data_IF_996659477725
#
_entry.id   IF_996659477725
#
_cell.length_a   1.000
_cell.length_b   1.000
_cell.length_c   1.000
_cell.angle_alpha   90.00
_cell.angle_beta   90.00
_cell.angle_gamma   90.00
#
_symmetry.space_group_name_H-M   'P 1'
#
loop_
_entity.id
_entity.type
_entity.pdbx_description
1 polymer ?
#
# COMPACT_ATOMS: atom_id res chain seq x y z
N UNK A 1 24.67 -28.92 23.56
CA UNK A 1 23.90 -30.70 22.85
C UNK A 1 22.25 -29.96 22.46
N UNK A 2 22.26 -29.16 21.71
CA UNK A 2 20.73 -28.48 21.68
C UNK A 2 20.56 -27.61 20.24
N UNK A 3 21.23 -28.32 19.41
CA UNK A 3 20.82 -27.76 17.60
C UNK A 3 19.90 -29.05 17.53
N UNK A 4 19.55 -30.19 17.97
CA UNK A 4 18.83 -31.53 17.43
C UNK A 4 17.78 -31.19 18.05
N UNK A 5 17.05 -30.06 18.66
CA UNK A 5 15.71 -29.59 18.95
C UNK A 5 15.16 -29.01 18.21
N UNK A 6 15.67 -27.71 17.09
CA UNK A 6 15.05 -26.63 16.44
C UNK A 6 14.51 -27.20 15.33
N UNK A 7 13.48 -26.99 14.89
CA UNK A 7 12.70 -27.48 13.60
C UNK A 7 13.57 -27.07 12.60
N UNK A 8 14.14 -25.61 12.58
CA UNK A 8 14.88 -24.60 11.31
C UNK A 8 15.85 -25.12 11.38
N UNK A 9 17.00 -25.82 12.32
CA UNK A 9 18.56 -25.89 11.75
C UNK A 9 18.09 -27.54 11.71
N UNK A 10 17.62 -28.36 11.95
CA UNK A 10 17.12 -29.95 11.06
C UNK A 10 16.52 -29.68 10.02
N UNK A 11 16.05 -28.66 9.47
CA UNK A 11 15.24 -28.79 7.97
C UNK A 11 16.76 -28.01 7.24
N UNK A 12 17.24 -27.40 7.79
CA UNK A 12 18.22 -26.99 6.96
C UNK A 12 19.27 -27.59 6.70
N UNK A 13 20.16 -28.89 7.87
CA UNK A 13 20.56 -29.78 8.04
C UNK A 13 20.04 -30.77 7.01
N UNK A 14 19.13 -31.35 7.23
CA UNK A 14 18.43 -32.21 6.13
C UNK A 14 18.76 -31.85 4.42
N UNK A 15 17.93 -30.68 3.90
CA UNK A 15 18.52 -29.71 2.76
C UNK A 15 19.66 -29.58 2.40
N UNK A 16 20.84 -29.20 3.14
CA UNK A 16 22.02 -29.49 3.24
C UNK A 16 23.21 -30.64 2.56
N UNK A 17 22.41 -31.59 3.26
CA UNK A 17 22.79 -32.59 3.20
C UNK A 17 22.30 -33.61 2.22
N UNK A 18 21.61 -32.95 1.66
CA UNK A 18 20.24 -33.91 0.75
C UNK A 18 19.90 -34.67 1.00
N UNK A 19 19.28 -35.20 2.51
CA UNK A 19 18.89 -36.34 3.07
C UNK A 19 17.66 -36.18 2.37
N UNK A 20 16.38 -37.63 2.24
CA UNK A 20 15.31 -37.73 1.95
C UNK A 20 14.38 -37.44 2.67
N UNK A 21 13.68 -36.32 2.37
CA UNK A 21 12.46 -36.07 3.30
C UNK A 21 11.01 -36.45 3.36
N UNK A 22 10.49 -37.47 4.34
CA UNK A 22 9.71 -38.35 4.13
C UNK A 22 8.55 -37.70 4.77
N UNK A 23 7.31 -38.17 4.37
CA UNK A 23 5.92 -38.04 5.19
C UNK A 23 5.37 -38.91 6.22
N UNK A 24 4.59 -38.93 7.22
CA UNK A 24 3.85 -39.85 7.90
C UNK A 24 2.49 -39.09 8.47
N UNK A 25 1.59 -39.92 8.58
CA UNK A 25 0.52 -40.25 9.07
C UNK A 25 0.05 -41.05 10.64
N UNK A 26 0.42 -41.02 11.60
CA UNK A 26 -0.43 -42.15 12.55
C UNK A 26 0.40 -42.95 12.56
N UNK A 27 1.87 -42.65 12.11
CA UNK A 27 2.84 -43.79 12.21
C UNK A 27 3.24 -44.17 10.94
N UNK A 28 2.28 -44.33 9.67
CA UNK A 28 2.43 -44.62 8.93
C UNK A 28 3.17 -43.78 7.41
N UNK A 29 4.02 -44.62 6.35
CA UNK A 29 4.11 -43.29 5.46
C UNK A 29 3.08 -42.76 4.00
N UNK A 30 3.06 -41.37 3.82
CA UNK A 30 2.10 -40.72 3.06
C UNK A 30 2.73 -39.83 1.74
N UNK A 31 2.19 -40.38 0.52
CA UNK A 31 3.04 -39.28 -0.44
C UNK A 31 2.73 -38.51 -0.52
N UNK A 32 2.48 -37.38 -0.17
CA UNK A 32 1.91 -35.93 -0.03
C UNK A 32 2.24 -35.08 1.62
N UNK A 33 2.55 -34.17 1.46
CA UNK A 33 2.28 -32.93 2.38
C UNK A 33 1.08 -32.47 2.85
N UNK A 34 0.23 -32.76 1.74
CA UNK A 34 -0.88 -32.44 1.90
C UNK A 34 -2.14 -33.19 2.89
N UNK A 35 -1.04 -34.41 2.83
CA UNK A 35 -2.13 -35.59 4.19
C UNK A 35 -1.17 -36.02 5.11
N UNK A 36 -0.33 -35.55 5.25
CA UNK A 36 0.56 -35.44 6.55
C UNK A 36 0.16 -35.06 7.43
N UNK A 37 0.57 -36.02 9.23
CA UNK A 37 0.98 -35.16 9.88
C UNK A 37 2.01 -34.63 10.78
N UNK A 38 3.29 -35.39 10.00
CA UNK A 38 4.60 -34.76 10.52
C UNK A 38 5.17 -34.96 9.53
N UNK A 39 6.45 -34.04 9.27
CA UNK A 39 7.73 -34.25 8.50
C UNK A 39 8.52 -34.69 8.91
N UNK A 40 9.09 -35.73 8.62
CA UNK A 40 10.42 -36.67 9.14
C UNK A 40 11.94 -36.15 7.96
N UNK A 41 12.79 -35.75 8.98
CA UNK A 41 13.23 -34.91 7.87
C UNK A 41 15.08 -35.58 8.45
N UNK A 42 14.91 -36.79 9.33
CA UNK A 42 15.80 -37.99 9.38
C UNK A 42 15.20 -39.51 10.40
N UNK A 43 15.84 -40.48 10.08
CA UNK A 43 15.18 -41.68 10.62
C UNK A 43 15.34 -41.20 12.49
N UNK A 44 15.56 -40.33 12.98
CA UNK A 44 15.56 -40.06 14.52
C UNK A 44 15.26 -38.39 14.60
N UNK A 45 14.80 -37.58 13.77
CA UNK A 45 13.91 -36.28 13.80
C UNK A 45 12.74 -36.32 12.87
N UNK A 46 11.74 -36.45 13.95
CA UNK A 46 10.38 -36.30 13.10
C UNK A 46 9.52 -34.90 14.09
N UNK A 47 8.99 -34.28 12.97
CA UNK A 47 8.30 -33.27 13.42
C UNK A 47 7.02 -32.89 13.24
N UNK A 48 5.96 -32.34 14.26
CA UNK A 48 4.25 -32.39 13.64
C UNK A 48 4.87 -31.08 12.26
N UNK A 49 3.78 -31.36 11.32
CA UNK A 49 3.95 -30.20 10.35
C UNK A 49 3.91 -28.64 10.82
N UNK A 50 3.08 -28.16 11.73
CA UNK A 50 2.54 -27.08 12.19
C UNK A 50 3.44 -26.71 13.21
N UNK A 51 4.36 -27.33 13.32
CA UNK A 51 5.30 -27.06 14.45
C UNK A 51 6.34 -25.67 13.99
N UNK A 52 5.86 -24.48 15.15
CA UNK A 52 6.60 -22.96 14.95
C UNK A 52 8.10 -23.34 14.25
N UNK A 53 8.88 -22.61 13.47
CA UNK A 53 10.56 -22.16 13.77
C UNK A 53 10.45 -21.46 14.05
N UNK A 54 12.00 -20.61 14.03
CA UNK A 54 12.42 -19.19 14.75
C UNK A 54 11.92 -18.21 13.47
N UNK A 55 12.05 -18.58 12.18
CA UNK A 55 11.92 -17.97 11.34
C UNK A 55 10.56 -17.03 11.64
N UNK A 56 10.75 -15.73 11.54
CA UNK A 56 9.62 -14.69 12.05
C UNK A 56 8.85 -14.20 10.46
N UNK A 57 7.63 -13.86 10.64
CA UNK A 57 6.62 -14.31 9.87
C UNK A 57 6.78 -12.33 9.71
N UNK A 58 6.60 -12.30 8.15
CA UNK A 58 6.55 -9.97 8.13
C UNK A 58 5.12 -9.73 8.68
N UNK A 59 5.12 -8.50 9.26
CA UNK A 59 4.16 -7.63 10.49
C UNK A 59 3.40 -8.34 10.74
N UNK A 60 3.91 -9.80 11.33
CA UNK A 60 2.95 -10.36 12.32
C UNK A 60 3.60 -11.08 13.77
N UNK A 61 4.45 -10.15 14.52
CA UNK A 61 4.66 -9.96 16.24
C UNK A 61 5.82 -11.07 16.10
N UNK A 62 5.35 -11.60 17.41
CA UNK A 62 6.97 -12.56 16.62
C UNK A 62 6.71 -13.87 16.90
N UNK A 63 5.40 -14.56 15.59
CA UNK A 63 4.89 -15.64 15.34
C UNK A 63 6.23 -16.03 14.36
N UNK A 64 6.14 -17.41 14.40
CA UNK A 64 6.93 -18.01 13.59
C UNK A 64 6.47 -18.73 12.17
N UNK A 65 6.78 -18.77 11.18
CA UNK A 65 6.30 -19.85 10.09
C UNK A 65 6.20 -21.13 10.34
N UNK A 66 5.39 -22.14 10.14
CA UNK A 66 5.32 -23.30 10.14
C UNK A 66 6.31 -24.28 9.74
N UNK A 67 6.98 -25.49 9.93
CA UNK A 67 8.07 -26.02 9.47
C UNK A 67 7.53 -26.39 8.06
N UNK A 68 6.19 -27.01 8.06
CA UNK A 68 5.40 -26.90 6.41
C UNK A 68 5.35 -26.28 5.66
N UNK A 69 5.43 -24.80 5.97
CA UNK A 69 5.50 -23.35 5.33
C UNK A 69 6.88 -23.41 4.38
N UNK A 70 8.27 -23.65 5.05
CA UNK A 70 9.48 -23.53 5.49
C UNK A 70 9.39 -24.40 3.79
N UNK A 71 9.41 -25.89 4.29
CA UNK A 71 9.51 -27.07 4.15
C UNK A 71 8.90 -27.28 1.81
N UNK A 72 7.65 -26.27 1.93
CA UNK A 72 7.13 -25.97 0.73
C UNK A 72 7.74 -25.28 -0.12
N UNK A 73 8.62 -24.28 0.45
CA UNK A 73 9.00 -22.57 -0.31
C UNK A 73 10.17 -23.63 -0.94
N UNK A 74 11.08 -24.77 -0.18
CA UNK A 74 12.24 -24.92 -0.89
C UNK A 74 11.47 -26.14 -2.16
N UNK A 75 10.46 -27.34 -1.67
CA UNK A 75 9.77 -28.19 -2.98
C UNK A 75 9.24 -26.98 -4.04
N UNK A 76 9.23 -26.00 -4.20
CA UNK A 76 8.98 -24.98 -5.02
C UNK A 76 9.65 -23.88 -5.23
N UNK A 77 10.64 -24.28 -5.52
CA UNK A 77 12.21 -23.45 -5.66
C UNK A 77 11.96 -22.69 -6.79
N UNK A 78 11.67 -23.96 -7.91
CA UNK A 78 11.32 -23.80 -9.49
C UNK A 78 10.18 -23.15 -9.97
N UNK A 79 9.07 -23.11 -8.85
CA UNK A 79 7.80 -22.31 -9.45
C UNK A 79 7.64 -21.09 -9.27
N UNK A 80 6.71 -20.62 -10.15
CA UNK A 80 6.63 -18.94 -10.55
C UNK A 80 5.59 -18.71 -9.30
N UNK A 81 5.55 -17.67 -8.91
CA UNK A 81 4.66 -16.76 -7.58
C UNK A 81 3.24 -17.25 -7.68
N UNK A 82 2.64 -17.14 -8.84
CA UNK A 82 1.28 -17.66 -9.14
C UNK A 82 1.32 -19.23 -8.40
N UNK A 83 1.83 -19.60 -9.29
CA UNK A 83 1.94 -21.40 -9.48
C UNK A 83 2.16 -21.70 -7.28
N UNK A 84 2.85 -21.09 -6.32
CA UNK A 84 3.34 -21.32 -5.26
C UNK A 84 1.84 -20.69 -4.68
N UNK A 85 1.34 -19.94 -4.91
CA UNK A 85 0.27 -19.70 -4.07
C UNK A 85 -1.14 -20.51 -4.43
N UNK A 86 -1.40 -21.01 -5.48
CA UNK A 86 -2.38 -21.90 -5.80
C UNK A 86 -1.90 -23.17 -4.84
N UNK A 87 -0.55 -23.74 -4.95
CA UNK A 87 -0.45 -25.17 -4.37
C UNK A 87 0.18 -24.73 -3.00
N UNK A 88 0.56 -23.71 -2.49
CA UNK A 88 -0.02 -23.73 -1.06
C UNK A 88 -1.35 -23.72 -0.42
N UNK A 89 -2.34 -22.97 -1.28
CA UNK A 89 -3.94 -23.07 -0.72
C UNK A 89 -4.09 -24.92 -0.65
N UNK A 90 -3.77 -25.84 -1.80
CA UNK A 90 -3.88 -26.95 -2.25
C UNK A 90 -3.30 -28.04 -0.70
N UNK A 91 -1.92 -27.63 -0.45
CA UNK A 91 -1.64 -27.71 1.00
C UNK A 91 -2.37 -27.23 1.93
N UNK A 92 -3.61 -26.68 2.26
CA UNK A 92 -4.38 -26.31 3.12
C UNK A 92 -3.30 -24.67 3.68
N UNK A 93 -2.61 -24.33 3.48
CA UNK A 93 -1.77 -22.98 3.97
C UNK A 93 -3.08 -21.52 3.37
N UNK A 94 -3.70 -21.87 3.65
CA UNK A 94 -4.99 -20.40 3.57
C UNK A 94 -4.44 -19.70 3.96
N UNK A 95 -3.83 -19.70 5.54
CA UNK A 95 -3.61 -18.39 6.52
C UNK A 95 -1.62 -19.25 6.90
N UNK A 96 -0.40 -18.52 6.48
CA UNK A 96 0.90 -18.51 7.15
C UNK A 96 1.68 -18.88 6.06
N UNK A 97 1.12 -18.93 4.95
CA UNK A 97 2.46 -19.35 3.58
C UNK A 97 3.16 -17.79 3.51
N UNK A 98 4.88 -18.45 3.23
CA UNK A 98 5.44 -17.47 3.07
C UNK A 98 5.50 -16.47 2.23
N UNK A 99 5.74 -15.21 2.16
CA UNK A 99 5.51 -13.92 1.25
C UNK A 99 6.60 -13.93 0.05
N UNK A 100 5.62 -13.93 -0.73
CA UNK A 100 6.27 -13.87 -2.43
C UNK A 100 7.66 -12.88 -2.07
N UNK A 101 7.59 -11.99 -1.37
CA UNK A 101 9.13 -10.79 -1.13
C UNK A 101 10.07 -11.77 -0.32
N UNK A 102 9.65 -12.85 0.16
CA UNK A 102 10.51 -13.62 1.58
C UNK A 102 10.95 -14.88 0.90
N UNK A 103 10.61 -15.38 -0.04
CA UNK A 103 10.91 -16.71 -0.64
C UNK A 103 12.24 -16.72 -0.97
N UNK A 104 12.93 -15.91 -1.13
CA UNK A 104 14.38 -15.82 -1.87
C UNK A 104 15.17 -15.89 -0.74
N UNK A 105 14.63 -15.02 -0.13
CA UNK A 105 15.83 -15.41 1.29
C UNK A 105 15.35 -16.32 2.29
N UNK A 106 14.73 -17.15 2.36
CA UNK A 106 14.02 -18.26 3.32
C UNK A 106 14.84 -19.71 2.39
N UNK A 107 14.88 -19.12 1.07
CA UNK A 107 15.57 -20.82 0.37
C UNK A 107 17.10 -20.02 0.25
N UNK A 108 17.45 -19.14 0.29
CA UNK A 108 18.84 -19.00 0.68
C UNK A 108 19.93 -19.47 1.80
N UNK A 109 18.46 -19.30 2.53
CA UNK A 109 18.87 -19.63 4.04
C UNK A 109 19.36 -21.12 4.27
N UNK A 110 17.68 -21.91 3.94
CA UNK A 110 18.01 -23.03 3.63
C UNK A 110 18.67 -23.82 2.97
N UNK A 111 19.38 -23.15 2.03
CA UNK A 111 20.59 -23.75 1.28
C UNK A 111 21.75 -23.71 1.56
N UNK A 112 21.86 -22.96 2.55
CA UNK A 112 23.18 -22.76 3.72
C UNK A 112 23.76 -21.55 2.50
N UNK A 113 23.46 -20.70 1.38
CA UNK A 113 23.99 -19.59 1.29
C UNK A 113 24.15 -18.49 1.72
N UNK A 114 23.40 -18.27 3.03
CA UNK A 114 23.11 -17.17 3.98
C UNK A 114 23.21 -18.43 5.12
N UNK A 115 24.00 -17.41 6.78
CA UNK A 115 24.17 -17.99 7.70
C UNK A 115 23.45 -17.61 8.40
N UNK A 116 22.51 -16.62 8.73
CA UNK A 116 21.93 -16.09 9.64
C UNK A 116 21.07 -14.38 8.73
N UNK A 117 19.88 -14.18 9.43
CA UNK A 117 19.26 -13.57 8.54
C UNK A 117 18.26 -12.42 9.78
N UNK A 118 17.64 -11.37 9.42
CA UNK A 118 17.22 -10.62 10.67
C UNK A 118 15.75 -11.13 11.46
N UNK A 119 15.24 -12.00 10.44
CA UNK A 119 14.01 -12.64 10.89
C UNK A 119 14.30 -13.46 11.77
N UNK A 120 15.54 -14.00 12.07
CA UNK A 120 15.50 -15.70 12.80
C UNK A 120 15.82 -15.25 13.88
N UNK A 121 15.07 -15.89 15.12
CA UNK A 121 14.95 -15.33 16.20
C UNK A 121 16.58 -16.10 16.54
N UNK A 122 17.20 -15.47 17.15
CA UNK A 122 18.14 -16.14 18.14
C UNK A 122 17.72 -16.82 19.72
N UNK A 123 18.30 -18.08 20.20
CA UNK A 123 18.46 -18.27 20.93
C UNK A 123 19.31 -17.45 22.56
N UNK A 124 18.85 -17.03 23.51
CA UNK A 124 19.70 -16.46 24.48
C UNK A 124 19.41 -17.96 25.47
N UNK A 125 20.97 -18.43 25.24
CA UNK A 125 21.24 -19.41 25.85
C UNK A 125 20.24 -19.32 27.51
N UNK A 126 19.52 -20.05 28.25
CA UNK A 126 18.68 -19.80 29.55
C UNK A 126 19.71 -19.53 30.55
N UNK A 127 18.64 -18.39 31.40
CA UNK A 127 19.38 -17.89 32.56
C UNK A 127 18.69 -19.85 33.54
N UNK A 128 20.21 -20.11 33.70
CA UNK A 128 20.04 -21.59 34.61
C UNK A 128 21.06 -21.20 35.82
N UNK A 129 20.26 -21.27 36.96
CA UNK A 129 21.04 -21.68 38.24
C UNK A 129 22.46 -22.44 38.11
N UNK A 130 23.22 -22.04 39.67
CA UNK A 130 24.52 -22.99 39.56
C UNK A 130 25.63 -23.08 39.36
N UNK A 131 26.64 -22.90 39.57
CA UNK A 131 27.63 -23.06 39.84
C UNK A 131 28.63 -23.26 38.82
N UNK A 132 30.10 -22.17 38.71
CA UNK A 132 31.25 -22.67 38.33
C UNK A 132 32.08 -23.65 39.07
N UNK A 133 32.61 -24.49 38.69
CA UNK A 133 33.63 -25.08 39.67
C UNK A 133 34.83 -24.30 39.47
N UNK A 134 35.67 -23.98 40.11
CA UNK A 134 36.99 -23.47 40.08
C UNK A 134 38.30 -23.88 38.97
N UNK A 135 38.97 -22.42 38.80
CA UNK A 135 40.04 -22.70 38.23
C UNK A 135 40.95 -21.17 38.84
N UNK A 136 42.23 -21.31 40.26
CA UNK A 136 42.69 -20.45 41.48
C UNK A 136 42.90 -19.20 40.46
N UNK A 137 43.46 -18.09 40.81
CA UNK A 137 43.06 -17.41 42.29
C UNK A 137 43.06 -15.71 42.14
N UNK A 138 41.96 -14.60 42.22
CA UNK A 138 42.10 -13.68 42.28
C UNK A 138 40.69 -13.32 42.97
N UNK A 139 41.12 -11.99 44.35
CA UNK A 139 39.60 -11.48 44.99
C UNK A 139 38.74 -10.85 44.06
N UNK A 140 37.97 -10.50 44.53
CA UNK A 140 36.61 -9.93 43.76
C UNK A 140 36.92 -8.49 43.92
N UNK A 141 37.12 -7.58 43.15
CA UNK A 141 36.97 -6.11 43.58
C UNK A 141 35.65 -5.28 43.06
N UNK A 142 34.94 -4.96 43.42
CA UNK A 142 33.22 -4.20 43.52
C UNK A 142 33.66 -3.55 42.33
N UNK A 143 33.19 -3.56 41.12
CA UNK A 143 33.09 -2.77 40.14
C UNK A 143 33.07 -1.41 40.64
N UNK A 144 34.14 -0.52 40.69
CA UNK A 144 34.46 1.10 41.01
C UNK A 144 32.95 1.20 40.53
N UNK A 145 32.18 2.42 41.14
CA UNK A 145 30.99 3.52 40.49
C UNK A 145 32.00 4.40 39.43
N UNK A 146 31.65 4.40 38.01
CA UNK A 146 32.05 5.41 37.51
C UNK A 146 31.87 6.79 37.56
N UNK A 147 33.06 7.48 38.04
CA UNK A 147 33.25 9.04 38.54
C UNK A 147 33.86 9.52 37.38
N UNK A 148 33.05 10.60 36.65
CA UNK A 148 33.44 11.46 35.37
C UNK A 148 34.70 12.23 35.97
N UNK A 149 35.57 12.72 35.15
CA UNK A 149 36.18 13.49 35.44
C UNK A 149 35.69 14.82 34.90
N UNK A 150 36.27 15.69 36.46
CA UNK A 150 35.77 17.15 36.45
C UNK A 150 35.97 17.63 35.30
N UNK A 151 36.84 18.13 34.83
CA UNK A 151 36.84 18.55 33.13
C UNK A 151 36.11 18.39 32.29
N UNK A 152 36.25 17.06 32.07
CA UNK A 152 35.40 16.29 31.05
C UNK A 152 33.74 16.73 31.33
N UNK A 153 33.20 16.68 32.69
CA UNK A 153 32.12 17.59 32.51
C UNK A 153 31.46 18.61 32.24
N UNK A 154 32.58 19.38 32.40
CA UNK A 154 32.49 21.10 31.58
C UNK A 154 32.19 20.92 30.29
N UNK A 155 33.34 20.10 29.97
CA UNK A 155 33.34 19.89 28.12
C UNK A 155 32.15 19.58 27.70
N UNK A 156 31.74 18.15 28.33
CA UNK A 156 30.24 17.57 27.72
C UNK A 156 29.19 18.45 27.84
N UNK A 157 29.09 18.92 29.13
CA UNK A 157 28.40 20.09 29.42
C UNK A 157 27.65 20.85 27.93
N UNK A 158 29.38 21.99 27.98
CA UNK A 158 29.03 23.01 27.12
C UNK A 158 28.74 22.41 25.48
N UNK A 159 28.80 21.01 25.01
CA UNK A 159 28.84 20.33 24.03
C UNK A 159 27.23 20.12 23.60
N UNK A 160 26.88 19.64 25.10
CA UNK A 160 25.32 19.39 24.98
C UNK A 160 24.45 20.61 24.99
N UNK A 161 24.76 21.87 25.35
CA UNK A 161 24.35 22.75 25.06
C UNK A 161 24.46 23.76 23.64
N UNK A 162 25.23 23.27 23.06
CA UNK A 162 25.49 24.04 21.64
C UNK A 162 25.16 22.70 20.50
N UNK A 163 24.57 21.44 20.71
CA UNK A 163 24.82 20.21 20.21
C UNK A 163 22.68 20.66 19.18
N UNK A 164 22.46 20.23 18.53
CA UNK A 164 21.08 20.38 18.04
C UNK A 164 20.76 18.99 17.33
N UNK A 165 20.14 18.16 18.43
CA UNK A 165 19.59 16.80 17.69
C UNK A 165 18.23 16.81 17.18
N UNK A 166 18.66 16.59 15.44
CA UNK A 166 17.56 16.52 14.36
C UNK A 166 16.37 15.62 14.80
N UNK A 167 17.04 14.31 15.23
CA UNK A 167 16.29 13.15 15.49
C UNK A 167 16.86 12.37 16.25
N UNK A 168 15.53 11.72 17.27
CA UNK A 168 15.68 11.06 18.31
C UNK A 168 15.15 9.34 17.93
N UNK A 169 15.56 8.43 18.93
CA UNK A 169 14.65 7.25 18.54
C UNK A 169 12.89 7.11 18.65
N UNK A 170 12.54 8.13 19.12
CA UNK A 170 11.05 8.25 19.94
C UNK A 170 10.61 9.00 18.75
N UNK A 171 11.22 10.25 17.66
CA UNK A 171 11.01 11.19 16.74
C UNK A 171 11.13 10.39 15.48
N UNK A 172 11.87 9.08 15.23
CA UNK A 172 12.29 8.35 13.86
C UNK A 172 10.73 7.78 13.79
N UNK A 173 10.47 7.45 14.30
CA UNK A 173 9.21 6.61 13.98
C UNK A 173 8.11 7.43 13.88
N UNK A 174 7.62 8.45 14.04
CA UNK A 174 7.03 10.01 14.43
C UNK A 174 7.14 10.38 12.38
N UNK A 175 6.20 10.88 11.86
CA UNK A 175 5.83 11.63 10.36
C UNK A 175 6.26 12.64 11.05
N UNK A 176 7.16 13.58 10.23
CA UNK A 176 7.23 14.99 10.29
C UNK A 176 5.45 15.93 10.84
N UNK A 177 4.31 15.15 10.67
CA UNK A 177 3.59 15.81 10.67
C UNK A 177 3.10 15.39 11.99
N UNK A 178 2.42 15.72 13.11
CA UNK A 178 1.53 15.13 14.22
C UNK A 178 0.63 14.78 13.60
N UNK A 179 0.22 13.36 13.41
CA UNK A 179 -0.94 13.00 12.85
C UNK A 179 -1.50 12.04 14.04
N UNK A 180 -2.33 12.81 14.78
CA UNK A 180 -2.77 11.45 16.11
C UNK A 180 -4.08 10.40 15.35
N UNK A 181 -4.08 9.31 15.01
CA UNK A 181 -5.19 8.55 14.52
C UNK A 181 -5.98 8.19 15.67
N UNK A 182 -5.70 8.09 17.28
CA UNK A 182 -6.71 7.66 18.25
C UNK A 182 -8.19 7.53 17.93
N UNK A 183 -8.80 9.06 17.50
CA UNK A 183 -10.13 9.51 16.98
C UNK A 183 -10.03 8.25 15.79
N UNK A 184 -9.43 8.25 15.20
CA UNK A 184 -9.95 7.00 13.94
C UNK A 184 -9.80 5.74 14.82
N UNK A 185 -9.06 5.35 15.12
CA UNK A 185 -9.07 4.04 16.10
C UNK A 185 -9.60 3.63 17.25
N UNK A 186 -10.65 4.81 17.73
CA UNK A 186 -11.65 4.71 18.67
C UNK A 186 -13.18 4.13 17.58
N UNK A 187 -13.19 5.03 16.71
CA UNK A 187 -13.95 4.91 15.73
C UNK A 187 -14.53 3.57 15.42
N UNK A 188 -13.35 2.96 14.91
CA UNK A 188 -13.57 1.81 14.06
C UNK A 188 -13.15 0.23 15.33
N UNK A 189 -13.00 0.79 16.39
CA UNK A 189 -13.15 -0.84 17.42
C UNK A 189 -14.70 -0.26 17.70
N UNK A 190 -15.30 0.37 18.01
CA UNK A 190 -16.33 0.43 18.60
C UNK A 190 -17.50 0.02 17.22
N UNK A 191 -17.26 0.68 16.12
CA UNK A 191 -17.72 -0.30 15.05
C UNK A 191 -17.60 -2.16 14.87
N UNK A 192 -16.34 -2.16 14.82
CA UNK A 192 -15.63 -3.50 15.16
C UNK A 192 -16.15 -4.75 16.28
N UNK A 193 -16.66 -3.80 17.76
CA UNK A 193 -17.37 -4.09 18.91
C UNK A 193 -19.00 -4.40 18.90
N UNK A 194 -19.46 -3.49 17.86
CA UNK A 194 -20.96 -3.52 17.43
C UNK A 194 -21.28 -4.67 16.04
N UNK A 195 -20.24 -5.34 15.19
CA UNK A 195 -20.48 -5.94 14.10
C UNK A 195 -20.15 -6.99 15.16
N UNK A 196 -19.48 -7.19 15.98
CA UNK A 196 -19.17 -8.66 16.85
C UNK A 196 -20.43 -8.78 17.62
N UNK A 197 -20.64 -8.25 18.21
CA UNK A 197 -21.91 -8.06 19.42
C UNK A 197 -23.13 -8.22 18.37
N UNK A 198 -23.65 -7.61 16.94
CA UNK A 198 -24.48 -8.38 15.89
C UNK A 198 -24.52 -9.61 15.93
N UNK A 199 -22.87 -10.36 16.13
CA UNK A 199 -22.80 -11.37 15.50
C UNK A 199 -23.48 -12.52 16.64
N UNK A 200 -23.67 -12.23 17.33
CA UNK A 200 -23.97 -13.09 18.67
C UNK A 200 -25.40 -13.30 19.02
N UNK A 201 -26.41 -12.52 18.25
CA UNK A 201 -27.91 -12.40 18.55
C UNK A 201 -28.76 -13.26 17.24
N UNK A 202 -27.82 -13.87 16.27
CA UNK A 202 -28.28 -14.59 15.18
C UNK A 202 -29.54 -14.24 13.97
N UNK A 203 -29.81 -12.63 14.03
CA UNK A 203 -30.55 -12.21 13.24
C UNK A 203 -29.53 -12.08 11.44
N UNK A 204 -30.56 -12.39 11.10
CA UNK A 204 -29.62 -12.67 9.14
C UNK A 204 -29.28 -11.15 8.71
N UNK A 205 -27.81 -10.75 8.94
CA UNK A 205 -27.78 -9.50 8.60
C UNK A 205 -27.86 -9.34 7.06
N UNK A 206 -28.32 -8.32 6.07
CA UNK A 206 -28.31 -8.52 4.67
C UNK A 206 -26.80 -8.33 4.72
N UNK A 207 -26.00 -9.07 3.92
CA UNK A 207 -24.60 -8.48 3.52
C UNK A 207 -24.08 -7.28 2.91
N UNK A 208 -23.19 -6.62 3.75
CA UNK A 208 -22.52 -5.36 3.18
C UNK A 208 -22.02 -5.52 1.56
N UNK A 209 -22.53 -4.44 1.00
CA UNK A 209 -22.14 -3.83 -0.65
C UNK A 209 -20.86 -4.04 -0.90
N UNK A 210 -20.39 -5.54 -1.20
CA UNK A 210 -19.04 -5.72 -1.87
C UNK A 210 -18.20 -4.57 -2.03
N UNK A 211 -16.86 -4.42 -2.10
CA UNK A 211 -16.40 -3.72 -2.89
C UNK A 211 -16.42 -3.33 -4.06
N UNK A 212 -17.34 -2.13 -4.69
CA UNK A 212 -18.17 -1.91 -6.05
C UNK A 212 -16.69 -2.39 -6.85
N UNK A 213 -17.22 -3.81 -7.25
CA UNK A 213 -16.06 -4.55 -8.49
C UNK A 213 -15.39 -3.25 -9.14
N UNK A 214 -14.07 -3.21 -9.18
CA UNK A 214 -13.26 -2.25 -9.77
C UNK A 214 -13.89 -1.63 -11.57
N UNK A 215 -14.93 -0.61 -11.49
CA UNK A 215 -15.43 -0.64 -12.64
C UNK A 215 -14.38 -0.78 -13.76
N UNK A 216 -15.19 -1.42 -14.65
CA UNK A 216 -14.03 -1.65 -15.80
C UNK A 216 -13.96 -0.56 -17.28
N UNK A 217 -13.12 0.22 -16.62
CA UNK A 217 -12.93 1.32 -18.26
C UNK A 217 -12.23 2.64 -17.95
N UNK A 218 -12.04 2.95 -18.83
CA UNK A 218 -11.05 5.03 -18.51
C UNK A 218 -12.32 5.23 -17.81
N UNK A 219 -11.91 6.07 -16.53
CA UNK A 219 -12.36 7.34 -15.99
C UNK A 219 -13.01 8.30 -16.44
N UNK A 220 -13.65 9.20 -16.51
CA UNK A 220 -14.73 9.87 -17.99
C UNK A 220 -14.45 11.45 -16.94
N UNK A 221 -13.80 12.11 -17.41
CA UNK A 221 -14.41 13.65 -17.46
C UNK A 221 -15.20 14.52 -18.02
N UNK A 222 -16.00 14.93 -17.54
CA UNK A 222 -17.02 15.76 -18.52
C UNK A 222 -16.39 16.89 -19.00
N UNK A 223 -16.97 17.76 -20.01
CA UNK A 223 -16.42 19.16 -19.96
C UNK A 223 -17.89 19.85 -20.51
N UNK A 224 -17.54 21.13 -20.17
CA UNK A 224 -19.17 22.01 -20.41
C UNK A 224 -19.44 21.96 -22.09
N UNK A 225 -20.50 21.57 -22.87
CA UNK A 225 -20.70 22.19 -24.68
C UNK A 225 -20.87 23.63 -24.33
N UNK A 226 -20.80 24.40 -22.96
CA UNK A 226 -21.08 26.08 -23.89
C UNK A 226 -19.95 26.52 -24.50
N UNK A 227 -20.40 27.44 -25.45
CA UNK A 227 -19.36 28.47 -26.13
C UNK A 227 -18.35 29.07 -25.11
N UNK A 228 -18.38 29.53 -24.11
CA UNK A 228 -18.21 30.16 -23.39
C UNK A 228 -17.36 29.99 -22.12
N UNK A 229 -17.25 28.74 -22.47
CA UNK A 229 -16.19 27.50 -21.56
C UNK A 229 -14.92 27.74 -21.86
N UNK A 230 -14.11 27.99 -20.96
CA UNK A 230 -12.75 27.97 -21.20
C UNK A 230 -12.07 26.67 -21.66
N UNK A 231 -12.35 25.57 -21.33
CA UNK A 231 -11.82 24.09 -21.74
C UNK A 231 -13.01 23.52 -22.15
N UNK A 232 -13.08 23.45 -23.59
CA UNK A 232 -14.19 22.28 -24.56
C UNK A 232 -13.07 21.46 -25.29
N UNK A 233 -14.02 20.50 -25.65
CA UNK A 233 -13.97 19.56 -27.10
C UNK A 233 -12.18 20.17 -27.94
N UNK A 234 -12.38 21.19 -27.81
CA UNK A 234 -11.20 21.66 -29.23
C UNK A 234 -9.96 21.61 -28.15
N UNK A 235 -9.85 22.25 -27.05
CA UNK A 235 -8.28 22.41 -26.35
C UNK A 235 -8.55 21.84 -25.32
N UNK A 236 -9.50 20.63 -25.36
CA UNK A 236 -9.15 20.25 -23.80
C UNK A 236 -7.97 19.07 -23.83
N UNK A 237 -7.83 18.54 -24.95
CA UNK A 237 -6.33 17.68 -25.31
C UNK A 237 -5.30 18.53 -25.07
N UNK A 238 -5.15 19.38 -25.65
CA UNK A 238 -3.82 20.41 -25.63
C UNK A 238 -3.66 20.87 -23.77
N UNK A 239 -4.89 21.07 -23.52
CA UNK A 239 -4.84 21.53 -21.66
C UNK A 239 -4.47 21.13 -21.02
N UNK A 240 -5.33 19.74 -21.13
CA UNK A 240 -4.91 18.46 -19.68
C UNK A 240 -3.87 17.36 -20.09
N UNK A 241 -3.87 17.03 -21.19
CA UNK A 241 -3.00 16.50 -22.36
C UNK A 241 -1.24 16.71 -22.26
N UNK A 242 -0.93 18.14 -22.76
CA UNK A 242 -0.11 18.69 -22.94
C UNK A 242 0.14 19.77 -22.04
N UNK A 243 -0.69 20.15 -21.06
CA UNK A 243 -0.32 21.34 -20.13
C UNK A 243 -0.09 22.40 -21.12
N UNK A 244 -0.96 22.75 -22.46
CA UNK A 244 -0.75 24.19 -22.58
C UNK A 244 -2.15 24.58 -23.31
N UNK A 245 -2.67 25.80 -22.00
CA UNK A 245 -3.90 26.23 -22.81
C UNK A 245 -3.72 27.16 -24.03
N UNK A 246 -4.64 27.00 -24.43
CA UNK A 246 -4.76 27.72 -25.90
C UNK A 246 -6.96 28.02 -25.89
N UNK A 247 -7.10 29.68 -26.55
CA UNK A 247 -8.49 29.69 -26.23
C UNK A 247 -9.58 28.82 -27.13
N UNK A 248 -10.70 28.40 -26.89
CA UNK A 248 -11.46 27.55 -27.32
C UNK A 248 -11.32 28.11 -28.59
N UNK A 249 -11.82 29.53 -29.51
CA UNK A 249 -11.49 30.32 -30.67
C UNK A 249 -10.46 29.75 -31.39
N UNK A 250 -9.04 29.82 -30.44
CA UNK A 250 -7.92 29.65 -31.53
C UNK A 250 -7.89 28.21 -31.98
N UNK A 251 -8.16 27.18 -31.14
CA UNK A 251 -8.24 25.87 -31.24
C UNK A 251 -9.40 25.59 -32.26
N UNK A 252 -10.48 26.04 -32.19
CA UNK A 252 -11.47 25.86 -33.56
C UNK A 252 -10.58 26.38 -35.14
N UNK A 253 -10.36 27.53 -35.13
CA UNK A 253 -9.54 28.51 -35.99
C UNK A 253 -8.69 27.52 -36.74
N UNK A 254 -7.41 26.82 -35.82
CA UNK A 254 -6.40 26.19 -36.04
C UNK A 254 -7.07 24.84 -36.57
N UNK A 255 -8.33 23.87 -36.16
CA UNK A 255 -8.60 23.06 -36.45
C UNK A 255 -9.87 22.89 -37.85
N UNK A 256 -9.80 23.91 -38.27
CA UNK A 256 -11.17 24.81 -39.60
C UNK A 256 -12.23 24.18 -39.26
N UNK A 257 -12.49 23.38 -40.28
CA UNK A 257 -14.24 22.90 -40.24
C UNK A 257 -14.37 21.84 -39.51
N UNK A 258 -13.00 21.24 -39.03
CA UNK A 258 -13.28 19.67 -38.18
C UNK A 258 -13.70 20.00 -37.11
N UNK A 259 -15.16 19.21 -36.58
CA UNK A 259 -16.03 19.00 -35.68
C UNK A 259 -14.86 17.93 -34.23
N UNK A 260 -14.73 18.72 -33.28
CA UNK A 260 -14.06 17.58 -32.10
C UNK A 260 -15.21 16.39 -32.11
N UNK A 261 -14.28 15.08 -31.82
CA UNK A 261 -14.75 13.78 -31.82
C UNK A 261 -15.88 13.84 -30.64
N UNK A 262 -16.51 12.77 -30.24
CA UNK A 262 -17.12 12.84 -29.32
C UNK A 262 -17.12 12.26 -28.23
N UNK A 263 -15.43 11.46 -28.77
CA UNK A 263 -14.86 11.03 -27.23
C UNK A 263 -13.39 11.56 -27.49
N UNK A 264 -12.79 12.10 -26.41
CA UNK A 264 -10.77 12.26 -26.62
C UNK A 264 -10.88 11.06 -25.67
N UNK A 265 -9.64 10.79 -25.41
CA UNK A 265 -8.78 10.12 -24.86
C UNK A 265 -7.38 10.86 -24.23
N UNK A 266 -7.72 10.85 -23.22
CA UNK A 266 -5.91 11.71 -22.65
C UNK A 266 -5.28 10.54 -21.69
N UNK A 267 -4.40 10.60 -22.39
CA UNK A 267 -2.96 9.94 -21.79
C UNK A 267 -2.27 10.75 -20.64
N UNK A 268 -2.28 10.08 -19.58
CA UNK A 268 -1.43 10.61 -18.49
C UNK A 268 -0.21 9.56 -17.87
N UNK A 269 1.01 10.37 -18.08
CA UNK A 269 1.96 9.25 -17.19
C UNK A 269 1.78 9.96 -15.35
N UNK A 270 1.40 8.78 -14.38
CA UNK A 270 1.49 8.94 -13.24
C UNK A 270 2.16 7.99 -13.19
N UNK A 271 3.32 8.82 -11.38
CA UNK A 271 3.91 7.83 -10.55
C UNK A 271 3.13 6.86 -9.54
N UNK A 272 3.05 5.54 -9.77
CA UNK A 272 2.07 4.90 -8.87
C UNK A 272 3.62 4.62 -7.95
N UNK A 273 2.91 4.11 -6.59
CA UNK A 273 3.82 3.38 -5.67
C UNK A 273 4.06 1.76 -6.39
N UNK A 274 5.33 1.03 -5.86
CA UNK A 274 5.86 -0.21 -6.80
C UNK A 274 5.39 -0.89 -5.33
N UNK A 275 4.45 -1.83 -6.02
CA UNK A 275 3.94 -2.50 -4.39
C UNK A 275 4.76 -3.75 -3.91
N UNK A 276 5.93 -3.58 -4.26
CA UNK A 276 7.09 -4.23 -4.10
C UNK A 276 7.80 -4.14 -2.91
N UNK A 277 7.66 -3.00 -1.93
CA UNK A 277 8.00 -2.46 -0.32
C UNK A 277 9.02 -1.61 -0.43
N UNK A 278 9.39 -1.31 -1.72
CA UNK A 278 10.54 -0.13 -2.44
C UNK A 278 10.05 1.65 -1.99
N UNK A 279 10.53 2.02 -1.93
CA UNK A 279 10.26 3.12 -1.98
C UNK A 279 10.08 3.99 -3.51
N UNK A 280 10.58 3.03 -4.43
CA UNK A 280 10.63 3.43 -6.13
C UNK A 280 8.61 3.74 -6.74
N UNK A 281 8.83 4.36 -6.75
CA UNK A 281 7.66 5.06 -7.82
C UNK A 281 7.80 4.32 -9.10
N UNK A 282 7.03 3.77 -9.57
CA UNK A 282 6.65 3.35 -11.36
C UNK A 282 6.41 4.53 -12.12
N UNK A 283 6.26 4.58 -13.05
CA UNK A 283 5.38 5.25 -13.79
C UNK A 283 4.68 4.34 -14.70
N UNK A 284 3.41 4.79 -14.27
CA UNK A 284 2.49 4.25 -14.74
C UNK A 284 1.83 5.38 -16.25
N UNK A 285 0.80 4.72 -17.33
CA UNK A 285 0.18 5.50 -18.13
C UNK A 285 -1.33 5.16 -18.11
N UNK A 286 -2.36 5.66 -17.52
CA UNK A 286 -3.33 6.22 -17.33
C UNK A 286 -4.04 6.61 -18.51
N UNK A 287 -5.25 6.29 -19.03
CA UNK A 287 -6.35 6.58 -20.01
C UNK A 287 -7.66 7.31 -19.26
N UNK A 288 -7.92 8.51 -19.39
CA UNK A 288 -8.88 9.30 -19.33
C UNK A 288 -10.00 9.14 -20.75
N UNK A 289 -11.07 8.99 -20.53
CA UNK A 289 -12.24 9.26 -21.60
C UNK A 289 -12.75 11.08 -21.21
N UNK A 290 -13.18 11.72 -22.44
CA UNK A 290 -13.46 12.74 -22.12
C UNK A 290 -14.78 13.18 -23.35
N UNK A 291 -15.73 13.44 -22.46
CA UNK A 291 -17.01 13.74 -22.88
C UNK A 291 -17.71 15.28 -23.13
N UNK A 292 -18.48 15.80 -23.77
CA UNK A 292 -19.03 17.03 -23.45
C UNK A 292 -21.00 16.71 -23.35
N UNK A 293 -21.30 15.94 -23.76
CA UNK A 293 -22.25 15.14 -24.05
C UNK A 293 -22.61 13.49 -22.80
N UNK A 294 -23.88 14.14 -22.02
CA UNK A 294 -23.45 12.66 -20.86
C UNK A 294 -24.35 12.08 -21.45
N UNK A 295 -25.51 12.49 -22.40
CA UNK A 295 -26.46 11.40 -23.04
C UNK A 295 -25.37 10.37 -24.29
N UNK A 296 -24.45 10.56 -24.52
CA UNK A 296 -23.16 9.78 -25.12
C UNK A 296 -22.38 9.26 -24.24
N UNK A 297 -22.41 9.08 -23.71
CA UNK A 297 -21.38 8.28 -22.26
C UNK A 297 -22.37 6.65 -22.81
N UNK A 298 -21.23 5.24 -22.43
CA UNK A 298 -21.79 4.60 -22.29
C UNK A 298 -22.87 4.29 -20.62
N UNK A 299 -23.77 2.95 -20.67
CA UNK A 299 -24.65 2.93 -19.70
C UNK A 299 -24.00 2.96 -18.47
N UNK A 300 -22.94 1.99 -18.11
CA UNK A 300 -22.62 3.11 -17.12
C UNK A 300 -21.34 4.00 -16.66
N UNK A 301 -21.35 4.97 -17.84
CA UNK A 301 -20.88 5.87 -17.75
C UNK A 301 -20.94 6.56 -16.57
N UNK A 302 -21.94 7.13 -16.03
CA UNK A 302 -22.12 7.42 -14.42
C UNK A 302 -21.27 7.03 -13.29
N UNK A 303 -21.23 5.70 -13.25
CA UNK A 303 -20.16 5.10 -11.89
C UNK A 303 -18.36 5.37 -12.69
N UNK A 304 -18.19 5.95 -13.77
CA UNK A 304 -16.76 6.12 -14.28
C UNK A 304 -16.38 7.43 -13.98
N UNK A 305 -17.72 8.55 -13.98
CA UNK A 305 -17.27 10.00 -13.90
C UNK A 305 -16.28 10.55 -12.59
N UNK A 306 -15.67 10.99 -12.78
CA UNK A 306 -14.49 11.22 -11.85
C UNK A 306 -14.50 13.15 -11.63
N UNK A 307 -14.56 13.42 -12.89
CA UNK A 307 -14.58 15.28 -12.38
C UNK A 307 -15.75 15.41 -13.81
N UNK A 308 -16.49 16.50 -13.41
CA UNK A 308 -17.05 17.73 -14.25
C UNK A 308 -16.58 19.08 -14.11
N UNK A 309 -16.50 19.59 -15.36
CA UNK A 309 -15.45 20.75 -15.36
C UNK A 309 -17.33 21.70 -15.72
N UNK A 310 -17.07 22.69 -15.00
CA UNK A 310 -18.48 23.86 -15.20
C UNK A 310 -17.99 25.28 -15.54
N UNK A 311 -18.60 25.74 -15.91
CA UNK A 311 -18.94 27.28 -16.26
C UNK A 311 -20.14 28.06 -15.08
N UNK A 312 -20.27 27.63 -14.00
CA UNK A 312 -20.99 27.91 -12.80
C UNK A 312 -22.57 28.34 -13.61
N UNK A 313 -22.85 27.59 -14.42
CA UNK A 313 -24.52 27.65 -14.96
C UNK A 313 -24.84 26.22 -14.83
N UNK A 314 -26.16 26.58 -13.29
CA UNK A 314 -26.60 25.06 -13.52
C UNK A 314 -27.59 24.55 -14.49
N UNK A 315 -27.92 25.45 -15.61
CA UNK A 315 -28.69 24.55 -16.72
C UNK A 315 -27.90 23.92 -17.34
N UNK A 316 -26.54 23.67 -17.35
CA UNK A 316 -25.63 22.83 -17.95
C UNK A 316 -25.85 21.25 -17.22
N UNK A 317 -26.02 21.12 -16.68
CA UNK A 317 -26.63 19.81 -15.64
C UNK A 317 -27.89 19.04 -16.02
N UNK A 318 -28.92 19.84 -16.77
CA UNK A 318 -30.20 19.74 -16.82
C UNK A 318 -30.31 18.24 -17.72
N UNK A 319 -28.90 17.77 -18.52
CA UNK A 319 -29.01 16.44 -18.91
C UNK A 319 -28.58 15.39 -18.05
N UNK A 320 -28.30 15.80 -16.87
CA UNK A 320 -26.87 14.92 -16.09
C UNK A 320 -27.96 13.72 -15.21
N UNK A 321 -27.29 13.06 -14.77
CA UNK A 321 -27.79 11.74 -13.47
C UNK A 321 -28.50 12.57 -12.53
N UNK A 322 -27.35 13.49 -12.21
CA UNK A 322 -27.85 14.53 -11.00
C UNK A 322 -28.16 15.92 -11.73
N UNK A 323 -29.26 16.64 -11.92
CA UNK A 323 -29.63 17.95 -12.49
C UNK A 323 -29.48 19.23 -11.35
N UNK A 324 -29.51 18.60 -10.10
CA UNK A 324 -29.16 19.60 -9.21
C UNK A 324 -27.51 20.02 -8.93
N UNK A 325 -26.78 20.76 -8.60
CA UNK A 325 -25.49 20.82 -8.43
C UNK A 325 -24.81 20.77 -7.25
N UNK A 326 -25.69 20.56 -6.36
CA UNK A 326 -25.27 20.21 -4.87
C UNK A 326 -25.38 18.87 -4.87
N UNK A 327 -26.47 17.90 -5.15
CA UNK A 327 -26.33 16.81 -5.63
C UNK A 327 -25.23 15.87 -6.29
N UNK A 328 -25.28 16.70 -7.62
CA UNK A 328 -24.39 16.27 -8.19
C UNK A 328 -22.76 16.60 -7.61
N UNK A 329 -22.24 17.35 -7.19
CA UNK A 329 -20.78 17.74 -6.55
C UNK A 329 -20.74 16.70 -4.81
N UNK A 330 -21.98 16.42 -4.49
CA UNK A 330 -21.33 15.25 -3.74
C UNK A 330 -21.13 14.19 -4.08
N UNK A 331 -21.70 13.95 -5.76
CA UNK A 331 -21.33 12.41 -6.14
C UNK A 331 -19.75 12.50 -6.73
N UNK A 332 -19.35 13.84 -7.75
CA UNK A 332 -18.34 13.44 -8.36
C UNK A 332 -17.84 15.15 -7.60
N UNK A 333 -16.35 15.13 -8.50
CA UNK A 333 -15.39 16.09 -8.28
C UNK A 333 -16.25 17.27 -9.27
N UNK A 334 -16.18 18.11 -8.74
CA UNK A 334 -16.83 19.91 -9.70
C UNK A 334 -15.40 20.18 -9.81
N UNK A 335 -15.41 21.13 -11.07
CA UNK A 335 -14.56 22.04 -11.09
C UNK A 335 -14.92 23.49 -11.99
N UNK A 336 -14.79 24.20 -11.41
CA UNK A 336 -14.75 26.04 -12.09
C UNK A 336 -13.57 26.49 -12.73
N UNK A 337 -14.14 26.14 -13.79
CA UNK A 337 -12.74 26.74 -14.62
C UNK A 337 -12.44 28.47 -15.02
N UNK A 338 -12.06 29.51 -14.18
CA UNK A 338 -12.41 30.54 -14.98
C UNK A 338 -11.21 31.15 -15.01
N UNK A 339 -10.86 32.30 -15.30
CA UNK A 339 -9.83 33.77 -15.58
C UNK A 339 -9.29 33.94 -14.27
N UNK A 340 -7.95 34.45 -14.11
CA UNK A 340 -7.27 34.46 -12.92
C UNK A 340 -7.84 35.79 -12.43
N UNK A 341 -8.12 36.55 -12.93
CA UNK A 341 -8.84 37.99 -13.35
C UNK A 341 -9.72 38.26 -12.40
N UNK A 342 -10.49 37.56 -12.83
CA UNK A 342 -12.00 37.26 -12.66
C UNK A 342 -12.78 37.60 -11.86
N UNK A 343 -13.12 38.06 -11.12
CA UNK A 343 -14.05 38.08 -9.31
C UNK A 343 -14.60 36.53 -9.49
N UNK A 344 -14.75 36.42 -7.83
CA UNK A 344 -15.09 34.95 -8.11
C UNK A 344 -16.58 34.84 -8.35
N UNK A 345 -17.10 33.74 -8.76
CA UNK A 345 -18.94 33.64 -9.12
C UNK A 345 -19.11 33.25 -7.96
N UNK A 346 -20.51 34.43 -7.42
CA UNK A 346 -21.17 33.82 -6.64
C UNK A 346 -22.21 32.60 -6.45
N UNK A 347 -22.83 32.09 -7.31
CA UNK A 347 -23.37 31.29 -7.89
C UNK A 347 -22.81 29.80 -7.46
N UNK A 348 -21.21 29.59 -7.77
CA UNK A 348 -20.55 28.84 -6.97
C UNK A 348 -20.62 28.23 -5.59
N UNK A 349 -20.47 29.59 -5.14
CA UNK A 349 -19.94 29.26 -3.53
C UNK A 349 -21.01 28.05 -2.84
N UNK A 350 -22.10 28.43 -3.46
CA UNK A 350 -22.84 27.28 -2.68
C UNK A 350 -22.41 25.69 -3.11
N UNK A 351 -21.40 25.81 -4.11
CA UNK A 351 -21.32 24.19 -4.62
C UNK A 351 -19.88 23.75 -3.96
N UNK A 352 -20.23 22.29 -4.03
CA UNK A 352 -18.56 21.65 -3.50
C UNK A 352 -17.77 21.36 -5.19
N UNK A 353 -17.61 22.52 -5.19
CA UNK A 353 -16.40 22.97 -7.00
C UNK A 353 -15.39 23.38 -6.18
N UNK A 354 -14.00 23.10 -7.15
CA UNK A 354 -12.64 23.64 -7.04
C UNK A 354 -12.71 24.46 -8.00
N UNK A 355 -11.97 25.65 -7.69
CA UNK A 355 -11.91 27.01 -8.95
C UNK A 355 -10.52 26.47 -9.50
N UNK A 356 -10.58 26.33 -10.66
CA UNK A 356 -9.34 26.06 -11.06
C UNK A 356 -8.93 27.20 -12.41
N UNK A 357 -8.44 28.23 -11.79
CA UNK A 357 -7.79 29.59 -12.56
C UNK A 357 -6.72 29.73 -13.53
N UNK A 358 -7.13 30.21 -14.46
CA UNK A 358 -6.11 29.99 -15.94
C UNK A 358 -5.98 31.54 -16.16
N UNK A 359 -4.19 31.82 -16.38
CA UNK A 359 -4.16 33.43 -16.58
C UNK A 359 -4.35 33.80 -18.18
N UNK A 360 -4.62 34.74 -18.25
CA UNK A 360 -4.67 34.72 -19.80
C UNK A 360 -3.70 35.64 -20.50
N UNK A 361 -2.52 35.62 -19.78
CA UNK A 361 -1.22 35.87 -20.83
C UNK A 361 0.00 34.89 -20.49
N UNK A 362 -0.30 34.21 -19.19
CA UNK A 362 1.44 33.98 -18.44
C UNK A 362 1.18 32.52 -19.15
N UNK A 363 0.99 31.96 -20.20
CA UNK A 363 1.40 30.32 -20.86
C UNK A 363 2.62 29.62 -19.82
N UNK A 364 2.94 29.76 -19.01
CA UNK A 364 4.00 29.34 -18.26
C UNK A 364 3.77 29.04 -17.63
N UNK A 365 3.00 29.78 -16.67
CA UNK A 365 1.95 28.37 -15.50
C UNK A 365 0.97 28.03 -15.77
N UNK A 366 0.87 27.17 -17.12
CA UNK A 366 -0.62 26.52 -17.29
C UNK A 366 -0.11 25.19 -16.90
N UNK A 367 1.15 24.99 -16.85
CA UNK A 367 1.71 23.39 -16.52
C UNK A 367 1.36 23.19 -14.83
N UNK A 368 1.50 24.01 -14.20
CA UNK A 368 1.24 23.90 -13.01
C UNK A 368 0.44 24.16 -12.16
N UNK A 369 -1.10 25.04 -13.20
CA UNK A 369 -2.35 24.62 -13.06
C UNK A 369 -3.05 23.29 -13.27
N UNK A 370 -2.23 22.85 -14.40
CA UNK A 370 -2.87 21.27 -14.64
C UNK A 370 -2.49 20.54 -14.06
N UNK A 371 -1.03 20.75 -12.97
CA UNK A 371 -0.62 19.59 -12.41
C UNK A 371 -1.56 19.98 -11.31
N UNK A 372 -2.31 20.93 -10.47
CA UNK A 372 -3.00 21.14 -10.06
C UNK A 372 -4.24 20.42 -9.65
N UNK A 373 -5.09 20.43 -10.93
CA UNK A 373 -6.29 20.34 -11.42
C UNK A 373 -6.07 18.71 -11.53
N UNK A 374 -5.54 18.12 -12.03
CA UNK A 374 -4.88 16.84 -11.27
C UNK A 374 -4.65 16.26 -10.01
N UNK A 375 -4.16 16.70 -8.68
CA UNK A 375 -3.71 16.74 -8.19
C UNK A 375 -4.80 16.60 -6.74
N UNK A 376 -5.91 17.35 -7.12
CA UNK A 376 -7.27 17.92 -6.54
C UNK A 376 -7.77 16.42 -6.43
N UNK A 377 -8.19 15.54 -7.10
CA UNK A 377 -8.85 14.68 -7.10
C UNK A 377 -8.27 12.95 -7.05
N UNK A 378 -6.65 13.33 -7.63
CA UNK A 378 -6.34 11.98 -7.45
C UNK A 378 -5.80 11.57 -6.32
N UNK A 379 -5.50 12.59 -5.25
CA UNK A 379 -4.55 12.85 -3.99
C UNK A 379 -5.85 12.73 -2.76
N UNK A 380 -7.36 12.94 -2.88
CA UNK A 380 -8.13 13.68 -2.00
C UNK A 380 -9.69 13.13 -2.00
N UNK A 381 -9.73 11.92 -2.70
CA UNK A 381 -11.47 11.60 -3.08
C UNK A 381 -11.15 10.08 -3.33
N UNK A 382 -10.38 9.31 -1.92
CA UNK A 382 -11.20 7.74 -1.70
C UNK A 382 -11.49 7.97 -0.52
#
# INVERSE_FOLDING_TARGET
>A
MSENSDPLLALRSAIKSRATITFSKDGAPVPSLASATHIDLSPSQSYARATPTRWKKSGSGNEGYTLDALYLVFQLQGASGGEYMKQARENGMTVGMVSITERKAVLDYLEGRISDHPSIIQEDAGKGDGSAPAGAATSPQKRRHYVPDAKDVQVVKRMRQNEVELEDRHTVLRGQKLNDFTNLRNIYADKLKKLKDASKTGAAVPAPPSPKARVQGAPIILVSSSPTALVTMYNVQRFLGESVFETSQEARANAGNNRPPELIHIYRKVDIPSNDGTTSMRQATRRYAVYDNAEKMPPDGWDRVVCVLTTGQAWQFRPYKWSEPRALFHHVKGMHVSWANDPPNPKIADWNVTEIKIDKNRRHVDKSTVAHFWRVWTTGWA
#
